data_IF_690631618891
#
_entry.id   IF_690631618891
#
_cell.length_a   1.000
_cell.length_b   1.000
_cell.length_c   1.000
_cell.angle_alpha   90.00
_cell.angle_beta   90.00
_cell.angle_gamma   90.00
#
_symmetry.space_group_name_H-M   'P 1'
#
loop_
_entity.id
_entity.type
_entity.pdbx_description
1 polymer ?
#
# COMPACT_ATOMS: atom_id res chain seq x y z
N UNK A 1 16.95 12.54 10.32
CA UNK A 1 16.07 11.58 11.70
C UNK A 1 14.72 11.90 11.02
N UNK A 2 13.76 11.56 10.27
CA UNK A 2 12.83 11.70 9.70
C UNK A 2 11.86 11.10 10.84
N UNK A 3 10.97 11.63 11.61
CA UNK A 3 10.13 10.97 12.46
C UNK A 3 8.71 10.54 11.85
N UNK A 4 9.19 8.95 12.32
CA UNK A 4 7.65 7.87 11.54
C UNK A 4 6.54 8.49 12.70
N UNK A 5 6.20 9.51 11.94
CA UNK A 5 4.84 9.34 12.36
C UNK A 5 4.04 8.69 12.26
N UNK A 6 4.02 7.70 13.45
CA UNK A 6 2.72 6.75 13.62
C UNK A 6 1.23 7.35 12.63
N UNK A 7 1.56 6.71 11.59
CA UNK A 7 0.47 6.76 10.49
C UNK A 7 -0.69 5.93 11.06
N UNK A 8 -1.79 7.07 11.06
CA UNK A 8 -3.01 6.22 12.00
C UNK A 8 -3.41 5.11 10.46
N UNK A 9 -3.79 3.96 11.15
CA UNK A 9 -4.50 2.72 10.57
C UNK A 9 -5.70 3.66 9.55
N UNK A 10 -5.64 2.95 8.20
CA UNK A 10 -7.25 3.47 7.59
C UNK A 10 -8.49 3.17 8.13
N UNK A 11 -9.50 4.00 8.30
CA UNK A 11 -10.49 3.51 8.93
C UNK A 11 -11.58 3.13 7.80
N UNK A 12 -11.98 1.67 8.14
CA UNK A 12 -12.88 1.40 7.26
C UNK A 12 -14.03 1.75 7.83
N UNK A 13 -15.33 1.53 7.47
CA UNK A 13 -16.50 1.32 7.29
C UNK A 13 -16.53 0.47 7.48
N UNK A 14 -17.34 -0.15 8.86
CA UNK A 14 -18.02 -1.90 8.42
C UNK A 14 -19.44 -1.56 8.17
N UNK A 15 -19.50 -1.63 7.34
CA UNK A 15 -20.64 -1.69 6.37
C UNK A 15 -20.51 -2.74 5.65
N UNK A 16 -21.19 -3.84 6.14
CA UNK A 16 -21.17 -5.24 5.36
C UNK A 16 -20.70 -6.57 5.93
N UNK A 17 -19.73 -5.62 7.25
CA UNK A 17 -18.88 -6.14 7.91
C UNK A 17 -20.02 -7.45 9.08
N UNK A 18 -20.16 -8.90 9.15
CA UNK A 18 -20.72 -9.47 9.71
C UNK A 18 -19.72 -11.08 10.29
N UNK A 19 -19.54 -11.67 11.35
CA UNK A 19 -19.05 -12.17 11.90
C UNK A 19 -19.60 -13.90 11.07
N UNK A 20 -18.70 -14.53 10.43
CA UNK A 20 -19.12 -15.95 9.77
C UNK A 20 -19.87 -16.93 10.92
N UNK A 21 -21.31 -17.46 10.09
CA UNK A 21 -21.80 -18.65 10.57
C UNK A 21 -20.88 -19.57 10.44
N UNK A 22 -20.73 -20.55 12.23
CA UNK A 22 -19.70 -21.39 12.18
C UNK A 22 -20.66 -22.91 11.91
N UNK A 23 -20.92 -23.71 10.73
CA UNK A 23 -21.45 -24.55 10.73
C UNK A 23 -21.00 -25.81 9.77
N UNK A 24 -19.22 -25.73 9.99
CA UNK A 24 -18.60 -26.78 9.08
C UNK A 24 -18.15 -27.54 10.44
N UNK A 25 -17.35 -28.73 9.72
CA UNK A 25 -15.98 -29.18 11.02
C UNK A 25 -14.33 -28.64 10.43
N UNK A 26 -14.08 -28.79 11.78
CA UNK A 26 -12.09 -28.68 11.01
C UNK A 26 -12.24 -29.70 10.04
N UNK A 27 -11.43 -29.52 9.29
CA UNK A 27 -10.48 -30.29 8.05
C UNK A 27 -9.37 -30.77 9.33
N UNK A 28 -9.02 -31.24 10.10
CA UNK A 28 -8.31 -31.95 11.23
C UNK A 28 -7.02 -32.78 10.92
N UNK A 29 -7.48 -33.10 9.17
CA UNK A 29 -5.97 -34.36 8.73
C UNK A 29 -5.61 -32.77 7.62
N UNK A 30 -5.91 -31.92 7.44
CA UNK A 30 -5.30 -30.51 7.40
C UNK A 30 -4.36 -30.25 8.35
N UNK A 31 -5.36 -29.85 9.41
CA UNK A 31 -4.60 -28.78 11.22
C UNK A 31 -3.79 -29.84 11.46
N UNK A 32 -3.86 -30.75 11.31
CA UNK A 32 -2.43 -32.14 11.94
C UNK A 32 -1.20 -32.04 11.17
N UNK A 33 -1.43 -31.53 9.70
CA UNK A 33 -0.18 -31.54 8.82
C UNK A 33 0.50 -30.30 9.03
N UNK A 34 0.26 -29.54 9.91
CA UNK A 34 0.74 -28.45 10.25
C UNK A 34 2.08 -28.42 11.08
N UNK A 35 2.71 -28.15 10.85
CA UNK A 35 4.09 -27.99 12.13
C UNK A 35 3.94 -26.58 11.92
N UNK A 36 3.58 -26.05 13.04
CA UNK A 36 3.67 -24.65 13.78
C UNK A 36 4.88 -24.10 13.95
N UNK A 37 5.97 -24.48 14.43
CA UNK A 37 7.10 -24.50 14.66
C UNK A 37 7.74 -23.99 13.33
N UNK A 38 7.65 -24.94 12.37
CA UNK A 38 8.31 -24.80 11.41
C UNK A 38 7.51 -23.21 10.29
N UNK A 39 6.55 -23.42 10.98
CA UNK A 39 5.74 -22.22 9.94
C UNK A 39 6.05 -20.82 10.23
N UNK A 40 6.62 -20.79 11.93
CA UNK A 40 7.08 -19.33 12.33
C UNK A 40 8.28 -19.48 11.79
N UNK A 41 9.03 -20.14 11.54
CA UNK A 41 10.60 -20.42 11.58
C UNK A 41 10.99 -20.19 9.98
N UNK A 42 10.28 -20.76 9.61
CA UNK A 42 10.42 -20.38 7.98
C UNK A 42 9.55 -19.31 7.15
N UNK A 43 8.65 -18.57 8.07
CA UNK A 43 7.58 -17.68 7.61
C UNK A 43 6.71 -18.22 6.60
N UNK A 44 6.49 -19.25 6.37
CA UNK A 44 5.39 -20.72 5.69
C UNK A 44 3.82 -20.00 5.72
N UNK A 45 3.37 -18.82 5.33
CA UNK A 45 2.71 -18.38 4.66
C UNK A 45 1.41 -18.84 3.69
N UNK A 46 1.90 -20.19 3.47
CA UNK A 46 0.96 -20.68 2.49
C UNK A 46 0.22 -21.61 3.01
N UNK A 47 1.40 -22.26 4.15
CA UNK A 47 0.67 -23.17 5.49
C UNK A 47 -1.00 -22.39 6.22
N UNK A 48 -0.35 -21.52 6.77
CA UNK A 48 -1.50 -20.44 6.83
C UNK A 48 -2.53 -19.99 6.26
N UNK A 49 -2.13 -19.69 4.87
CA UNK A 49 -3.38 -19.25 3.73
C UNK A 49 -4.36 -20.75 3.42
N UNK A 50 -3.34 -22.06 3.59
CA UNK A 50 -4.27 -22.84 3.37
C UNK A 50 -5.37 -23.28 4.18
N UNK A 51 -5.58 -22.91 5.64
CA UNK A 51 -6.36 -23.48 6.88
C UNK A 51 -6.85 -21.96 6.85
N UNK A 52 -7.21 -21.04 6.39
CA UNK A 52 -8.07 -19.82 7.03
C UNK A 52 -9.55 -20.11 6.66
N UNK A 53 -9.67 -21.42 5.64
CA UNK A 53 -11.19 -21.66 5.21
C UNK A 53 -11.73 -22.20 6.72
N UNK A 54 -10.85 -23.44 7.06
CA UNK A 54 -11.38 -24.50 8.21
C UNK A 54 -11.34 -23.54 9.69
N UNK A 55 -10.47 -22.80 9.97
CA UNK A 55 -9.91 -21.91 11.20
C UNK A 55 -11.21 -20.95 11.34
N UNK A 56 -11.75 -20.48 9.89
CA UNK A 56 -12.61 -19.40 9.99
C UNK A 56 -14.17 -19.98 10.01
N UNK A 57 -14.54 -21.42 9.44
CA UNK A 57 -15.72 -22.33 9.45
C UNK A 57 -16.14 -22.81 10.05
N UNK A 58 -15.09 -23.40 10.81
CA UNK A 58 -15.03 -24.58 11.50
C UNK A 58 -15.83 -24.70 12.78
N UNK A 59 -16.87 -25.31 13.31
CA UNK A 59 -17.68 -25.40 14.50
C UNK A 59 -17.31 -25.73 15.90
N UNK A 60 -15.98 -25.44 16.46
CA UNK A 60 -16.04 -25.51 17.70
C UNK A 60 -16.97 -26.15 18.60
N UNK A 61 -17.99 -24.74 18.56
CA UNK A 61 -19.18 -25.71 19.78
C UNK A 61 -19.48 -26.70 19.23
N UNK A 62 -19.79 -27.30 17.85
CA UNK A 62 -20.23 -28.93 17.75
C UNK A 62 -19.16 -30.39 18.29
N UNK A 63 -17.67 -29.80 18.04
CA UNK A 63 -16.84 -30.47 18.25
C UNK A 63 -15.62 -30.53 19.58
N UNK A 64 -15.98 -29.63 20.68
CA UNK A 64 -15.58 -29.23 21.28
C UNK A 64 -15.24 -30.49 22.66
N UNK A 65 -16.69 -31.08 23.14
CA UNK A 65 -16.20 -32.53 23.63
C UNK A 65 -15.86 -33.31 22.87
N UNK A 66 -14.92 -33.82 22.10
CA UNK A 66 -14.51 -34.47 21.53
C UNK A 66 -12.51 -34.16 21.06
N UNK A 67 -12.48 -32.87 21.84
CA UNK A 67 -10.98 -32.60 21.35
C UNK A 67 -9.94 -33.03 22.70
N UNK A 68 -9.41 -32.85 22.88
CA UNK A 68 -7.92 -33.31 23.49
C UNK A 68 -7.41 -31.86 23.48
N UNK A 69 -6.83 -30.74 24.75
CA UNK A 69 -6.33 -29.97 25.20
C UNK A 69 -5.31 -29.53 24.25
N UNK A 70 -4.90 -30.77 23.41
CA UNK A 70 -3.59 -30.91 22.89
C UNK A 70 -4.08 -29.79 21.01
N UNK A 71 -5.05 -30.56 20.66
CA UNK A 71 -6.26 -29.98 19.66
C UNK A 71 -6.59 -28.55 20.13
N UNK A 72 -6.90 -28.45 20.99
CA UNK A 72 -7.21 -26.99 21.44
C UNK A 72 -6.23 -26.04 21.50
N UNK A 73 -5.41 -26.29 21.74
CA UNK A 73 -3.76 -25.67 21.85
C UNK A 73 -3.19 -25.32 20.75
N UNK A 74 -3.61 -26.30 19.33
CA UNK A 74 -3.22 -26.47 18.14
C UNK A 74 -4.06 -25.50 17.37
N UNK A 75 -5.38 -26.35 17.66
CA UNK A 75 -5.94 -24.82 16.64
C UNK A 75 -6.19 -23.38 17.41
N UNK A 76 -6.29 -23.01 18.37
CA UNK A 76 -5.81 -21.84 18.47
C UNK A 76 -4.53 -21.15 18.30
N UNK A 77 -3.32 -21.64 18.69
CA UNK A 77 -2.07 -21.31 18.00
C UNK A 77 -2.22 -21.09 16.25
N UNK A 78 -2.96 -21.94 15.47
CA UNK A 78 -3.23 -21.58 13.99
C UNK A 78 -3.91 -20.47 14.08
N UNK A 79 -5.43 -20.35 14.82
CA UNK A 79 -5.78 -19.25 14.89
C UNK A 79 -5.01 -17.76 15.20
N UNK A 80 -3.89 -17.76 15.98
CA UNK A 80 -3.11 -17.01 16.35
C UNK A 80 -2.65 -16.58 15.34
N UNK A 81 -1.46 -17.07 14.11
CA UNK A 81 -1.11 -17.29 13.08
C UNK A 81 -1.62 -16.11 12.05
N UNK A 82 -3.30 -16.88 11.96
CA UNK A 82 -3.68 -16.25 10.45
C UNK A 82 -4.21 -15.22 10.95
N UNK A 83 -4.51 -14.57 12.40
CA UNK A 83 -4.95 -13.50 12.72
C UNK A 83 -3.32 -12.41 12.52
N UNK A 84 -2.27 -12.85 12.86
CA UNK A 84 -1.03 -12.00 12.83
C UNK A 84 -0.65 -11.73 11.52
N UNK A 85 -0.87 -12.89 10.41
CA UNK A 85 -1.25 -12.71 9.26
C UNK A 85 -1.42 -11.82 8.32
N UNK A 86 -3.40 -11.89 8.74
CA UNK A 86 -3.97 -10.78 8.11
C UNK A 86 -4.24 -9.20 8.35
N UNK A 87 -3.71 -9.53 9.79
CA UNK A 87 -3.12 -7.72 10.22
C UNK A 87 -2.12 -7.34 10.20
N UNK A 88 -0.79 -8.12 9.42
CA UNK A 88 0.16 -8.18 8.69
C UNK A 88 -0.82 -7.55 6.93
N UNK A 89 -1.35 -7.97 6.50
CA UNK A 89 -1.95 -7.81 4.95
C UNK A 89 -2.45 -6.75 5.06
N UNK A 90 -3.40 -6.24 5.60
CA UNK A 90 -4.26 -5.42 6.14
C UNK A 90 -2.79 -3.99 6.45
N UNK A 91 -2.24 -3.80 6.95
CA UNK A 91 -1.23 -2.66 7.49
C UNK A 91 -0.44 -3.00 5.97
N UNK A 92 0.25 -3.82 5.65
CA UNK A 92 0.62 -3.40 4.15
C UNK A 92 -0.22 -2.92 2.76
N UNK A 93 -1.23 -3.47 2.75
CA UNK A 93 -2.41 -3.07 1.70
C UNK A 93 -2.74 -1.77 1.92
N UNK A 94 -2.70 -0.97 2.92
CA UNK A 94 -3.16 0.39 3.65
C UNK A 94 -1.87 1.13 3.12
N UNK A 95 -0.60 0.96 3.85
CA UNK A 95 0.61 1.80 3.35
C UNK A 95 0.90 1.57 1.88
N UNK A 96 0.55 0.69 1.01
CA UNK A 96 0.86 0.36 -0.26
C UNK A 96 -0.08 1.67 -0.94
N UNK A 97 -1.92 1.38 -0.83
CA UNK A 97 -2.49 1.79 -0.98
C UNK A 97 -2.14 3.82 -0.86
N UNK A 98 -1.74 4.00 0.23
CA UNK A 98 -1.16 6.01 0.33
C UNK A 98 -0.04 5.70 -0.85
N UNK A 99 0.67 5.17 -1.39
CA UNK A 99 1.79 5.53 -2.04
C UNK A 99 1.58 5.18 -3.70
N UNK A 100 0.21 4.17 -4.35
CA UNK A 100 -0.43 4.22 -4.97
C UNK A 100 -1.55 5.74 -5.03
N UNK A 101 -2.08 6.19 -4.44
CA UNK A 101 -2.51 7.48 -4.48
C UNK A 101 -2.00 8.19 -4.61
N UNK A 102 -0.53 8.72 -4.05
CA UNK A 102 0.47 9.21 -4.29
C UNK A 102 0.95 9.69 -5.39
N UNK A 103 1.55 8.44 -5.99
CA UNK A 103 2.02 8.26 -7.60
C UNK A 103 1.23 8.55 -8.45
N UNK A 104 0.36 8.31 -8.05
CA UNK A 104 -1.11 8.65 -8.93
C UNK A 104 -1.61 10.10 -8.96
N UNK A 105 -1.44 10.59 -7.92
CA UNK A 105 -1.69 12.38 -7.91
C UNK A 105 -0.52 13.27 -8.71
N UNK A 106 1.02 12.63 -8.21
CA UNK A 106 2.14 12.92 -9.00
C UNK A 106 2.26 12.84 -10.69
N UNK A 107 1.90 11.29 -10.90
CA UNK A 107 1.45 11.33 -12.38
C UNK A 107 0.34 11.93 -13.18
N UNK A 108 -0.86 12.94 -12.36
CA UNK A 108 -1.47 13.61 -13.18
C UNK A 108 -0.81 15.04 -12.73
N UNK A 109 -0.19 15.37 -12.03
CA UNK A 109 0.36 16.80 -11.64
C UNK A 109 1.58 16.82 -13.07
N UNK A 110 2.13 16.21 -13.16
CA UNK A 110 3.05 15.99 -14.05
C UNK A 110 2.50 16.01 -15.83
N UNK A 111 1.62 15.32 -15.78
CA UNK A 111 0.58 15.54 -17.07
C UNK A 111 0.38 16.55 -17.38
N UNK A 112 -0.30 17.60 -16.53
CA UNK A 112 -0.94 18.69 -16.49
C UNK A 112 0.12 20.11 -16.88
N UNK A 113 1.95 19.50 -16.21
CA UNK A 113 2.71 20.28 -16.46
C UNK A 113 3.66 20.00 -17.95
N UNK A 114 3.57 18.81 -18.64
CA UNK A 114 3.79 18.51 -19.49
C UNK A 114 2.77 19.12 -20.47
N UNK A 115 1.80 19.03 -20.56
CA UNK A 115 0.82 19.92 -21.69
C UNK A 115 0.81 21.02 -21.37
N UNK A 116 1.20 21.95 -19.88
CA UNK A 116 1.31 23.63 -20.05
C UNK A 116 2.55 23.28 -20.40
N UNK A 117 3.83 23.01 -20.43
CA UNK A 117 5.18 23.21 -21.52
C UNK A 117 4.75 23.31 -22.74
N UNK A 118 3.79 21.71 -23.31
CA UNK A 118 3.63 21.69 -24.73
C UNK A 118 3.16 23.29 -25.38
N UNK A 119 1.84 23.92 -24.58
CA UNK A 119 1.46 24.50 -25.17
C UNK A 119 2.09 25.75 -25.42
N UNK A 120 2.73 26.62 -24.41
CA UNK A 120 3.58 27.54 -23.84
C UNK A 120 4.66 27.53 -25.13
N UNK A 121 5.58 26.45 -24.96
CA UNK A 121 6.39 26.37 -25.59
C UNK A 121 6.21 25.96 -27.23
N UNK A 122 4.97 25.54 -27.53
CA UNK A 122 3.80 25.97 -29.24
C UNK A 122 4.11 27.15 -29.62
N UNK A 123 3.63 27.65 -28.41
CA UNK A 123 3.24 29.19 -28.79
C UNK A 123 4.29 30.00 -29.18
N UNK A 124 5.14 30.08 -28.06
CA UNK A 124 6.73 30.56 -28.69
C UNK A 124 7.45 29.91 -30.05
N UNK A 125 6.96 28.90 -29.73
CA UNK A 125 7.76 28.32 -31.55
C UNK A 125 6.87 29.30 -32.81
N UNK A 126 5.84 28.98 -33.06
CA UNK A 126 4.92 29.45 -34.04
C UNK A 126 4.86 31.22 -33.52
N UNK A 127 5.24 31.92 -32.54
CA UNK A 127 5.50 33.44 -32.38
C UNK A 127 6.61 33.67 -33.00
N UNK A 128 7.50 33.05 -33.03
CA UNK A 128 9.23 33.54 -33.12
C UNK A 128 9.45 32.95 -34.87
N UNK A 129 8.74 32.11 -35.40
CA UNK A 129 8.81 31.78 -36.56
C UNK A 129 8.17 33.05 -37.63
N UNK A 130 6.96 33.31 -36.85
CA UNK A 130 5.87 34.54 -37.55
C UNK A 130 7.09 35.91 -37.98
N UNK A 131 7.24 36.47 -36.49
CA UNK A 131 7.85 37.50 -35.94
C UNK A 131 9.69 37.29 -37.13
N UNK A 132 10.00 36.04 -37.22
CA UNK A 132 11.66 35.67 -36.97
C UNK A 132 12.25 36.72 -36.09
N UNK A 133 11.83 36.62 -35.35
CA UNK A 133 12.21 36.95 -33.47
C UNK A 133 12.19 36.40 -32.25
N UNK A 134 13.10 36.34 -31.73
CA UNK A 134 13.19 35.66 -30.53
C UNK A 134 12.02 36.70 -29.53
N UNK A 135 11.17 36.51 -28.79
CA UNK A 135 10.22 37.51 -27.46
C UNK A 135 10.94 36.65 -26.88
N UNK A 136 11.22 37.95 -26.11
CA UNK A 136 11.94 37.46 -24.15
C UNK A 136 10.94 36.97 -23.66
N UNK A 137 9.72 37.65 -23.02
CA UNK A 137 8.36 36.97 -22.88
C UNK A 137 7.95 35.93 -22.87
N UNK A 138 7.82 36.03 -24.07
CA UNK A 138 7.31 33.92 -24.27
C UNK A 138 8.67 33.10 -24.30
N UNK A 139 10.08 33.55 -24.11
CA UNK A 139 10.77 32.64 -23.62
C UNK A 139 10.72 32.24 -21.80
N UNK A 140 10.77 33.69 -21.27
CA UNK A 140 10.84 32.94 -20.05
C UNK A 140 9.66 32.43 -19.43
N UNK A 141 8.64 32.61 -20.14
CA UNK A 141 7.46 32.09 -20.08
C UNK A 141 7.23 30.06 -19.96
N UNK A 142 8.34 29.93 -21.29
CA UNK A 142 8.47 28.77 -21.76
C UNK A 142 9.75 27.98 -20.87
N UNK A 143 11.02 28.72 -20.36
CA UNK A 143 11.63 28.62 -19.24
C UNK A 143 10.68 27.90 -18.01
N UNK A 144 10.05 29.05 -17.66
CA UNK A 144 9.51 28.55 -16.37
C UNK A 144 8.42 27.74 -16.35
N UNK A 145 8.16 26.55 -17.57
CA UNK A 145 6.78 26.47 -17.38
C UNK A 145 7.81 24.52 -17.88
N UNK A 146 8.95 24.84 -18.48
CA UNK A 146 10.25 23.85 -18.38
C UNK A 146 10.53 23.25 -16.86
N UNK A 147 10.62 24.71 -16.00
CA UNK A 147 11.50 24.42 -14.78
C UNK A 147 10.00 23.79 -13.71
N UNK A 148 8.82 24.18 -14.24
CA UNK A 148 7.72 23.32 -13.39
C UNK A 148 7.51 21.80 -13.84
N UNK A 149 7.76 21.44 -14.76
CA UNK A 149 7.59 20.11 -15.75
C UNK A 149 9.20 19.46 -14.81
N UNK A 150 10.29 19.66 -15.05
CA UNK A 150 11.03 19.20 -14.13
C UNK A 150 10.76 19.05 -12.75
N UNK A 151 10.35 19.99 -11.92
CA UNK A 151 10.23 19.76 -10.55
C UNK A 151 8.88 18.89 -10.42
N UNK A 152 7.79 18.85 -11.33
CA UNK A 152 6.88 17.35 -11.49
C UNK A 152 7.40 16.35 -11.68
N UNK A 153 8.58 16.00 -12.80
CA UNK A 153 9.03 14.98 -12.81
C UNK A 153 10.11 14.37 -11.65
N UNK A 154 10.43 15.15 -11.07
CA UNK A 154 11.75 14.64 -9.78
C UNK A 154 9.79 14.14 -8.45
N UNK A 155 9.15 15.17 -8.60
CA UNK A 155 8.16 14.36 -7.71
C UNK A 155 7.50 12.87 -7.93
N UNK A 156 7.45 12.94 -9.22
CA UNK A 156 6.70 11.61 -9.29
C UNK A 156 7.35 11.17 -9.57
N UNK A 157 9.04 10.57 -10.07
CA UNK A 157 9.89 9.93 -9.96
C UNK A 157 10.22 9.44 -8.66
N UNK A 158 10.44 10.26 -7.56
CA UNK A 158 10.21 10.14 -6.06
C UNK A 158 8.85 9.56 -5.54
N UNK A 159 7.78 9.54 -5.82
CA UNK A 159 7.19 8.92 -5.25
C UNK A 159 6.75 7.05 -6.11
N UNK A 160 7.38 7.27 -7.14
CA UNK A 160 7.49 5.59 -7.77
C UNK A 160 8.34 5.09 -6.83
N UNK A 161 9.84 5.65 -6.46
CA UNK A 161 10.92 5.32 -5.70
C UNK A 161 10.07 4.85 -4.36
N UNK A 162 9.35 5.34 -3.80
CA UNK A 162 8.97 5.21 -2.20
C UNK A 162 7.81 4.24 -2.66
N UNK A 163 6.81 4.07 -3.30
CA UNK A 163 6.21 3.04 -4.18
C UNK A 163 6.88 1.62 -4.14
N UNK A 164 8.14 1.64 -5.22
CA UNK A 164 8.76 0.10 -4.98
C UNK A 164 9.58 -0.28 -4.06
N UNK A 165 9.90 0.63 -2.72
CA UNK A 165 10.49 0.73 -1.52
C UNK A 165 9.61 0.36 -0.94
N UNK A 166 8.24 0.81 -0.63
CA UNK A 166 7.18 0.04 0.35
C UNK A 166 6.95 -1.51 -0.07
N UNK A 167 6.55 -1.59 -1.53
CA UNK A 167 6.16 -3.30 -1.96
C UNK A 167 7.34 -4.01 -1.47
N UNK A 168 8.61 -3.48 -2.00
CA UNK A 168 9.16 -4.44 -1.26
C UNK A 168 9.37 -4.70 0.29
N UNK A 169 9.04 -3.47 1.00
CA UNK A 169 8.91 -3.90 2.55
C UNK A 169 7.47 -4.75 2.90
N UNK A 170 6.65 -4.71 2.09
CA UNK A 170 5.34 -5.61 2.35
C UNK A 170 5.47 -6.66 2.18
N UNK A 171 6.42 -7.69 0.80
CA UNK A 171 7.22 -8.50 0.63
C UNK A 171 7.73 -9.38 2.46
N UNK A 172 8.23 -8.49 2.97
CA UNK A 172 9.09 -8.79 4.54
C UNK A 172 7.77 -8.82 5.17
N UNK A 173 7.66 -10.30 5.42
CA UNK A 173 6.73 -10.74 6.49
C UNK A 173 7.64 -11.36 7.41
N UNK A 174 7.08 -11.87 8.77
CA UNK A 174 7.96 -12.53 9.74
C UNK A 174 6.91 -12.64 11.03
N UNK A 175 6.47 -14.01 11.07
CA UNK A 175 5.70 -14.31 12.51
C UNK A 175 6.63 -13.68 13.77
N UNK A 176 6.09 -13.36 14.61
CA UNK A 176 6.27 -13.42 15.74
C UNK A 176 6.31 -14.47 16.70
N UNK A 177 7.27 -14.91 17.60
CA UNK A 177 7.26 -15.44 19.06
C UNK A 177 6.32 -15.30 19.70
N UNK A 178 5.06 -15.94 20.34
CA UNK A 178 4.12 -15.63 21.03
C UNK A 178 4.90 -15.57 22.48
N UNK A 179 4.65 -14.76 23.38
CA UNK A 179 5.63 -14.76 24.58
C UNK A 179 5.10 -13.44 25.35
N UNK A 180 3.87 -12.69 25.36
CA UNK A 180 3.40 -12.40 26.14
C UNK A 180 2.23 -13.16 26.98
N UNK A 181 2.37 -12.93 28.35
CA UNK A 181 1.37 -14.15 29.03
C UNK A 181 -0.18 -13.81 28.25
N UNK A 182 -0.37 -14.39 29.19
CA UNK A 182 -2.37 -14.54 28.85
C UNK A 182 -3.19 -13.24 29.76
N UNK A 183 -3.56 -12.72 29.52
CA UNK A 183 -4.55 -11.81 30.26
C UNK A 183 -5.59 -12.38 30.57
N UNK A 184 -5.97 -13.66 31.31
CA UNK A 184 -7.32 -14.37 31.11
C UNK A 184 -8.45 -13.58 31.87
N UNK A 185 -8.39 -12.33 32.82
CA UNK A 185 -9.35 -11.90 33.37
C UNK A 185 -9.61 -10.56 31.99
N UNK A 186 -9.02 -10.47 31.13
CA UNK A 186 -9.46 -9.73 29.78
C UNK A 186 -10.22 -10.45 29.24
N UNK A 187 -9.55 -11.55 29.10
CA UNK A 187 -10.62 -12.64 27.71
C UNK A 187 -12.15 -12.84 28.22
N UNK A 188 -12.31 -13.44 29.70
CA UNK A 188 -13.30 -13.90 30.42
C UNK A 188 -14.25 -12.69 30.33
N UNK A 189 -13.85 -11.60 30.70
CA UNK A 189 -14.71 -10.19 30.63
C UNK A 189 -15.34 -10.26 29.25
N UNK A 190 -14.56 -10.64 28.28
CA UNK A 190 -15.39 -10.60 26.88
C UNK A 190 -16.39 -11.83 26.67
N UNK A 191 -17.34 -11.51 26.63
CA UNK A 191 -18.86 -12.39 26.06
C UNK A 191 -18.61 -12.51 24.03
N UNK A 192 -18.21 -13.45 23.91
CA UNK A 192 -18.10 -13.98 22.22
C UNK A 192 -19.56 -13.88 22.19
N UNK A 193 -20.38 -14.33 22.50
CA UNK A 193 -22.01 -14.67 21.80
C UNK A 193 -22.34 -12.87 22.11
N UNK A 194 -22.24 -12.57 22.75
CA UNK A 194 -22.73 -10.83 23.16
C UNK A 194 -22.05 -9.76 22.00
N UNK A 195 -20.83 -10.29 21.82
CA UNK A 195 -19.77 -9.15 21.06
C UNK A 195 -20.31 -10.14 19.12
N UNK A 196 -20.68 -11.22 19.37
CA UNK A 196 -21.01 -11.42 17.98
C UNK A 196 -22.26 -11.04 17.93
N UNK A 197 -23.24 -11.10 18.53
CA UNK A 197 -24.81 -11.07 18.60
C UNK A 197 -24.98 -9.33 18.34
N UNK A 198 -23.85 -8.27 18.84
CA UNK A 198 -24.06 -7.18 19.41
C UNK A 198 -23.25 -5.91 17.94
N UNK A 199 -22.30 -6.78 17.46
CA UNK A 199 -21.19 -6.58 16.24
C UNK A 199 -20.23 -5.44 17.25
N UNK A 200 -19.78 -5.86 18.39
CA UNK A 200 -18.98 -5.41 19.65
C UNK A 200 -17.86 -5.28 18.87
N UNK A 201 -17.14 -4.42 17.66
CA UNK A 201 -15.61 -4.55 17.06
C UNK A 201 -15.05 -4.03 18.31
N UNK A 202 -15.28 -2.70 19.14
CA UNK A 202 -14.70 -2.13 20.07
C UNK A 202 -14.29 -3.12 21.42
N UNK A 203 -14.91 -4.35 21.92
CA UNK A 203 -14.54 -5.22 22.36
C UNK A 203 -13.68 -6.05 22.01
N UNK A 204 -13.71 -6.35 20.20
CA UNK A 204 -13.07 -7.34 20.14
C UNK A 204 -11.45 -6.65 20.06
N UNK A 205 -11.48 -5.15 19.20
CA UNK A 205 -10.16 -4.87 19.22
C UNK A 205 -9.13 -4.54 20.52
N UNK A 206 -10.14 -4.96 21.98
CA UNK A 206 -9.81 -4.28 22.90
C UNK A 206 -8.90 -5.70 23.41
N UNK A 207 -9.13 -7.36 23.31
CA UNK A 207 -9.02 -8.49 23.04
C UNK A 207 -7.73 -8.94 22.14
N UNK A 208 -7.96 -7.76 21.15
CA UNK A 208 -7.13 -8.89 19.69
C UNK A 208 -5.36 -8.83 20.31
N UNK A 209 -5.15 -7.71 21.29
CA UNK A 209 -3.67 -7.91 20.80
C UNK A 209 -3.25 -9.28 22.08
N UNK A 210 -4.41 -9.44 22.78
CA UNK A 210 -3.94 -11.15 24.15
C UNK A 210 -4.51 -12.35 23.05
N UNK A 211 -5.11 -11.69 22.30
CA UNK A 211 -5.88 -13.50 21.20
C UNK A 211 -4.37 -13.48 20.51
N UNK A 212 -3.80 -12.66 19.64
CA UNK A 212 -2.87 -12.48 18.93
C UNK A 212 -1.48 -13.06 19.07
N UNK A 213 -1.07 -12.47 20.39
CA UNK A 213 0.54 -12.56 20.97
C UNK A 213 0.45 -13.31 22.27
N UNK A 214 -0.71 -13.68 23.09
CA UNK A 214 -0.91 -14.14 24.28
C UNK A 214 -0.22 -15.69 24.28
N UNK A 215 0.47 -16.44 24.65
CA UNK A 215 1.79 -17.30 25.37
C UNK A 215 1.11 -18.72 25.62
N UNK A 216 0.22 -19.04 24.86
CA UNK A 216 -0.37 -20.36 25.66
C UNK A 216 0.50 -21.47 25.94
N UNK A 217 1.20 -21.63 25.67
CA UNK A 217 2.39 -22.55 25.88
C UNK A 217 3.25 -22.66 26.70
N UNK A 218 3.17 -21.43 27.20
CA UNK A 218 3.87 -20.80 28.66
C UNK A 218 2.97 -21.46 29.93
N UNK A 219 1.90 -21.35 29.64
CA UNK A 219 0.50 -21.55 30.47
C UNK A 219 0.70 -22.93 30.93
N UNK A 220 0.67 -23.33 32.36
CA UNK A 220 0.77 -24.82 32.83
C UNK A 220 -0.52 -25.77 32.39
N UNK A 221 -0.29 -26.57 31.75
CA UNK A 221 -0.87 -27.68 30.70
C UNK A 221 -2.57 -28.29 31.96
N UNK A 222 -1.91 -28.33 33.33
CA UNK A 222 -3.04 -28.82 34.38
C UNK A 222 -3.55 -27.67 34.45
N UNK A 223 -3.54 -26.28 33.85
CA UNK A 223 -4.54 -25.11 34.61
C UNK A 223 -5.30 -25.17 33.21
N UNK A 224 -5.10 -25.44 31.83
CA UNK A 224 -5.68 -25.21 30.91
C UNK A 224 -6.81 -26.41 30.87
N UNK A 225 -8.36 -25.86 31.26
CA UNK A 225 -9.24 -26.73 31.59
C UNK A 225 -10.44 -26.09 30.29
N UNK A 226 -11.06 -27.50 29.55
CA UNK A 226 -11.99 -26.87 28.45
C UNK A 226 -12.35 -25.46 28.48
N UNK A 227 -12.83 -24.79 29.72
CA UNK A 227 -13.41 -23.74 30.00
C UNK A 227 -12.98 -22.20 29.12
N UNK A 228 -11.31 -22.57 29.46
CA UNK A 228 -10.57 -21.58 29.35
C UNK A 228 -10.41 -21.75 27.35
N UNK A 229 -10.51 -22.99 26.58
CA UNK A 229 -10.92 -22.69 25.59
C UNK A 229 -11.74 -22.71 24.48
N UNK A 230 -13.18 -22.69 25.52
CA UNK A 230 -14.49 -22.68 25.32
C UNK A 230 -15.11 -20.90 24.72
N UNK A 231 -13.41 -20.15 25.57
CA UNK A 231 -13.45 -18.39 25.95
C UNK A 231 -12.58 -18.35 24.55
N UNK A 232 -11.36 -18.65 24.27
CA UNK A 232 -10.35 -18.66 23.38
C UNK A 232 -10.65 -18.41 22.02
N UNK A 233 -11.19 -19.87 21.66
CA UNK A 233 -11.67 -20.15 20.06
C UNK A 233 -12.12 -19.62 19.42
N UNK A 234 -13.50 -19.39 20.02
CA UNK A 234 -14.54 -18.11 19.69
C UNK A 234 -14.43 -16.65 19.48
N UNK A 235 -13.68 -16.80 20.64
CA UNK A 235 -13.10 -15.29 20.32
C UNK A 235 -11.69 -14.74 18.74
N UNK A 236 -11.25 -16.05 19.11
CA UNK A 236 -9.92 -16.25 18.10
C UNK A 236 -10.70 -16.22 16.63
N UNK A 237 -11.88 -17.02 16.45
CA UNK A 237 -12.18 -17.13 15.72
C UNK A 237 -13.27 -15.85 14.92
N UNK A 238 -13.61 -15.00 16.08
CA UNK A 238 -13.92 -13.57 15.60
C UNK A 238 -12.61 -12.65 15.19
N UNK A 239 -12.08 -12.76 16.03
CA UNK A 239 -10.47 -11.68 15.73
C UNK A 239 -10.86 -12.07 14.36
N UNK A 240 -10.28 -13.48 13.91
CA UNK A 240 -9.89 -13.88 12.42
C UNK A 240 -10.86 -13.10 11.18
N UNK A 241 -12.48 -13.51 11.16
CA UNK A 241 -13.28 -12.57 10.87
C UNK A 241 -12.95 -11.43 10.72
N UNK A 242 -13.00 -10.85 11.58
CA UNK A 242 -12.65 -8.92 11.69
C UNK A 242 -11.37 -9.04 11.00
N UNK A 243 -10.15 -9.28 11.33
CA UNK A 243 -8.53 -9.07 10.48
C UNK A 243 -8.96 -9.49 9.31
N UNK A 244 -9.87 -10.39 8.95
CA UNK A 244 -9.59 -11.29 7.18
C UNK A 244 -10.25 -10.13 6.71
N UNK A 245 -11.18 -9.56 7.42
CA UNK A 245 -12.44 -8.70 6.38
C UNK A 245 -11.91 -7.44 6.16
N UNK A 246 -11.17 -6.90 7.35
CA UNK A 246 -10.59 -5.91 6.76
C UNK A 246 -8.85 -6.18 6.25
N UNK A 247 -8.47 -7.13 5.77
CA UNK A 247 -7.26 -6.98 5.06
C UNK A 247 -7.85 -6.97 3.11
N UNK A 248 -8.86 -7.82 3.21
CA UNK A 248 -9.66 -7.98 2.09
C UNK A 248 -10.36 -6.69 1.52
N UNK A 249 -10.95 -6.09 2.40
CA UNK A 249 -11.39 -4.94 2.07
C UNK A 249 -10.13 -4.00 1.91
N UNK A 250 -9.49 -3.90 2.65
CA UNK A 250 -8.08 -2.81 2.08
C UNK A 250 -7.49 -2.93 0.56
N UNK A 251 -7.24 -4.72 0.55
CA UNK A 251 -6.96 -5.50 -0.96
C UNK A 251 -7.25 -4.97 -1.84
N UNK A 252 -8.32 -4.95 -1.43
CA UNK A 252 -9.99 -4.52 -3.10
C UNK A 252 -9.53 -2.79 -3.18
N UNK A 253 -9.15 -2.38 -2.08
CA UNK A 253 -8.99 -0.66 -2.34
C UNK A 253 -7.79 -0.02 -3.00
N UNK A 254 -6.60 -1.18 -2.57
CA UNK A 254 -5.17 -0.99 -3.26
C UNK A 254 -5.00 -1.38 -4.44
N UNK A 255 -6.24 -2.13 -4.57
CA UNK A 255 -6.25 -2.82 -6.08
C UNK A 255 -7.30 -1.99 -6.99
N UNK A 256 -8.12 -1.03 -6.43
CA UNK A 256 -8.30 -0.20 -7.35
C UNK A 256 -7.64 0.78 -7.37
N UNK A 257 -6.37 1.38 -6.69
CA UNK A 257 -5.73 2.66 -6.74
C UNK A 257 -4.69 2.48 -8.09
N UNK A 258 -3.93 1.04 -7.76
CA UNK A 258 -3.16 0.18 -8.68
C UNK A 258 -3.90 0.01 -9.74
N UNK A 259 -5.36 -0.02 -10.08
CA UNK A 259 -5.75 0.28 -11.64
C UNK A 259 -5.88 2.24 -12.01
N UNK A 260 -5.94 2.40 -10.78
CA UNK A 260 -6.29 4.20 -11.32
C UNK A 260 -4.59 4.61 -11.43
N UNK A 261 -3.48 4.28 -11.00
CA UNK A 261 -2.28 4.42 -11.51
C UNK A 261 -2.24 3.97 -12.63
N UNK A 262 -2.51 2.62 -12.92
CA UNK A 262 -1.98 2.25 -14.34
C UNK A 262 -3.26 3.20 -15.14
N UNK A 263 -4.26 3.72 -15.29
CA UNK A 263 -4.66 4.89 -16.01
C UNK A 263 -3.95 5.73 -16.21
N UNK A 264 -3.46 6.58 -14.90
CA UNK A 264 -2.93 7.68 -15.16
C UNK A 264 -1.81 8.02 -15.82
N UNK A 265 -1.39 6.50 -16.03
CA UNK A 265 0.04 6.42 -16.71
C UNK A 265 0.51 5.90 -17.86
N UNK A 266 -1.26 5.99 -18.98
CA UNK A 266 -1.12 5.65 -20.28
C UNK A 266 -0.52 6.66 -21.28
N UNK A 267 -0.91 8.02 -21.03
CA UNK A 267 -0.50 8.72 -21.43
C UNK A 267 1.10 9.53 -21.71
N UNK A 268 1.46 9.33 -20.26
CA UNK A 268 2.58 9.51 -20.02
C UNK A 268 4.17 9.25 -21.36
N UNK A 269 3.81 7.73 -21.98
CA UNK A 269 5.27 7.91 -22.69
C UNK A 269 4.81 8.80 -23.67
N UNK A 270 3.79 9.29 -24.64
CA UNK A 270 3.38 10.29 -25.78
C UNK A 270 3.26 11.59 -25.36
N UNK A 271 3.72 11.99 -24.17
CA UNK A 271 3.76 13.59 -23.78
C UNK A 271 5.37 13.45 -23.02
N UNK A 272 5.66 12.71 -23.06
CA UNK A 272 7.44 12.30 -22.62
C UNK A 272 7.69 12.92 -24.05
N UNK A 273 7.95 12.03 -25.17
CA UNK A 273 7.84 12.09 -26.18
C UNK A 273 7.84 13.39 -26.86
N UNK A 274 6.95 14.10 -27.14
CA UNK A 274 5.94 15.50 -27.64
C UNK A 274 7.07 16.44 -26.81
N UNK A 275 7.37 16.25 -25.55
CA UNK A 275 8.34 17.04 -24.96
C UNK A 275 9.67 17.40 -25.12
N UNK A 276 9.88 16.35 -25.28
CA UNK A 276 11.23 16.07 -26.10
C UNK A 276 11.64 16.98 -27.22
N UNK A 277 10.70 16.32 -28.15
CA UNK A 277 10.67 17.06 -29.53
C UNK A 277 11.05 18.56 -29.47
N UNK A 278 9.56 19.00 -28.93
CA UNK A 278 8.87 20.47 -28.25
C UNK A 278 11.11 20.90 -27.61
N UNK A 279 11.56 20.58 -26.66
CA UNK A 279 12.29 21.01 -26.25
C UNK A 279 13.61 21.08 -27.50
N UNK A 280 13.76 20.35 -28.49
CA UNK A 280 14.58 19.96 -29.56
C UNK A 280 14.33 21.19 -30.71
N UNK A 281 12.99 21.16 -30.87
CA UNK A 281 12.84 22.27 -31.81
C UNK A 281 13.08 24.07 -30.92
N UNK A 282 12.85 24.14 -30.08
CA UNK A 282 13.24 25.06 -29.24
C UNK A 282 14.58 25.42 -29.22
N UNK A 283 15.69 24.54 -28.71
CA UNK A 283 17.29 24.88 -28.67
C UNK A 283 17.69 25.27 -29.95
N UNK A 284 17.11 23.68 -31.04
CA UNK A 284 17.51 24.47 -32.96
C UNK A 284 17.10 26.04 -32.92
N UNK A 285 15.99 25.79 -32.97
CA UNK A 285 15.56 27.80 -33.24
C UNK A 285 16.75 28.70 -32.33
N UNK A 286 16.81 28.54 -30.72
CA UNK A 286 17.90 29.61 -30.14
C UNK A 286 19.21 28.86 -31.04
N UNK A 287 19.72 28.24 -31.30
CA UNK A 287 20.95 28.11 -31.54
C UNK A 287 20.90 28.63 -33.11
N UNK A 288 19.80 28.45 -33.66
CA UNK A 288 20.00 29.12 -35.49
C UNK A 288 20.26 30.52 -35.07
N UNK A 289 19.27 31.27 -34.80
CA UNK A 289 19.71 32.71 -33.82
C UNK A 289 20.60 33.03 -33.56
N UNK A 290 20.91 32.65 -33.15
CA UNK A 290 22.59 32.92 -32.21
C UNK A 290 23.42 32.91 -33.69
N UNK A 291 23.27 31.95 -34.78
CA UNK A 291 24.60 31.57 -35.67
C UNK A 291 24.13 32.68 -36.62
N UNK A 292 22.56 33.31 -36.95
CA UNK A 292 22.27 34.50 -37.84
C UNK A 292 23.14 35.74 -37.15
N UNK A 293 22.77 35.77 -35.85
CA UNK A 293 22.93 37.15 -35.27
C UNK A 293 24.79 37.58 -35.41
N UNK A 294 25.57 36.35 -35.09
CA UNK A 294 26.87 36.57 -35.66
C UNK A 294 27.44 36.62 -36.41
N UNK A 295 26.78 35.79 -37.85
CA UNK A 295 27.04 36.54 -39.30
C UNK A 295 26.52 38.23 -39.59
N UNK A 296 25.23 38.64 -38.95
CA UNK A 296 25.29 39.77 -39.26
C UNK A 296 25.66 40.75 -38.56
N UNK A 297 26.72 40.57 -37.31
CA UNK A 297 27.43 41.54 -36.95
C UNK A 297 29.13 41.24 -37.63
N UNK A 298 29.13 40.07 -38.38
CA UNK A 298 30.93 40.11 -38.81
C UNK A 298 30.19 40.87 -40.55
N UNK A 299 29.08 40.89 -41.09
CA UNK A 299 29.31 41.49 -42.32
C UNK A 299 29.13 43.24 -42.00
N UNK A 300 27.76 43.86 -40.72
CA UNK A 300 27.98 45.02 -40.38
C UNK A 300 29.05 45.79 -40.37
N UNK A 301 30.42 45.07 -39.26
CA UNK A 301 31.55 45.80 -39.68
C UNK A 301 32.81 45.57 -40.76
N UNK A 302 32.18 44.99 -41.79
CA UNK A 302 33.28 45.26 -43.22
C UNK A 302 33.01 46.27 -43.85
N UNK A 303 31.86 47.12 -43.54
CA UNK A 303 31.43 48.37 -44.70
C UNK A 303 32.13 49.85 -43.99
N UNK A 304 32.65 50.23 -42.69
CA UNK A 304 32.75 51.38 -42.24
C UNK A 304 34.26 51.86 -42.16
N UNK A 305 35.48 51.49 -43.40
CA UNK A 305 36.79 51.87 -43.63
C UNK A 305 37.42 52.22 -44.89
N UNK A 306 36.68 52.99 -45.14
CA UNK A 306 36.69 53.64 -46.42
C UNK A 306 36.04 55.35 -45.95
N UNK A 307 37.25 56.39 -45.68
CA UNK A 307 36.89 57.82 -45.87
C UNK A 307 37.57 58.76 -44.24
N UNK A 308 38.67 59.11 -44.79
CA UNK A 308 40.02 60.13 -44.20
C UNK A 308 41.05 59.32 -43.71
#
# INVERSE_FOLDING_TARGET
MLSMATRQPLALSLSGFQFSYRNNYFDWRLLHGIDIDNVIRLTDVQAVEDCLDTLQRGSFAAERDRLSPSNCVQLFRLLQLAIEYCAHLRAAHALLLDCYNVASATAESWKAAARTYLDVGSAFLSESMETGTVIRESLDATDTAKLALEAADRDYNAALDALEAEDSRARHFRFRKQRTEISWSQLNAADADRLVASLDVGLLEAVLPNLTYGSITSEDDEQLTPHHFSQLIPLAQAALDYVLWQANATGALMEQAMSALQASCVDIPTLTSATQELHANITSLLLGGAQAQEVGLMTGTAMNSGGG
#
